data_IF_660011865091
#
_entry.id   IF_660011865091
#
_cell.length_a   1.000
_cell.length_b   1.000
_cell.length_c   1.000
_cell.angle_alpha   90.00
_cell.angle_beta   90.00
_cell.angle_gamma   90.00
#
_symmetry.space_group_name_H-M   'P 1'
#
loop_
_entity.id
_entity.type
_entity.pdbx_description
1 polymer ?
#
# COMPACT_ATOMS: atom_id res chain seq x y z
N UNK A 1 14.14 15.86 -10.65
CA UNK A 1 14.39 14.12 -10.91
C UNK A 1 13.32 13.05 -11.10
N UNK A 2 13.31 12.97 -12.70
CA UNK A 2 12.03 11.95 -13.00
C UNK A 2 12.96 9.94 -12.42
N UNK A 3 12.09 9.74 -11.62
CA UNK A 3 12.52 8.28 -10.81
C UNK A 3 11.98 7.69 -12.28
N UNK A 4 12.22 6.30 -12.83
CA UNK A 4 12.28 5.44 -13.80
C UNK A 4 10.89 5.48 -14.08
N UNK A 5 10.73 5.91 -15.91
CA UNK A 5 9.14 5.45 -16.43
C UNK A 5 8.53 3.94 -16.19
N UNK A 6 7.97 3.76 -14.49
CA UNK A 6 7.87 2.72 -14.64
C UNK A 6 7.25 2.30 -13.19
N UNK A 7 8.02 3.15 -12.24
CA UNK A 7 7.54 2.77 -10.45
C UNK A 7 7.88 3.91 -9.73
N UNK A 8 6.86 3.67 -8.84
CA UNK A 8 6.16 4.45 -7.62
C UNK A 8 6.99 4.32 -6.81
N UNK A 9 7.71 4.90 -6.05
CA UNK A 9 8.85 4.79 -4.77
C UNK A 9 7.91 5.70 -3.54
N UNK A 10 7.52 5.03 -2.14
CA UNK A 10 7.20 5.35 -1.04
C UNK A 10 8.40 5.82 -0.33
N UNK A 11 8.25 6.70 0.65
CA UNK A 11 9.39 7.16 1.48
C UNK A 11 9.64 6.28 2.31
N UNK A 12 10.78 6.63 2.75
CA UNK A 12 11.46 5.29 3.81
C UNK A 12 10.41 5.56 6.05
N UNK A 13 9.94 7.53 6.15
CA UNK A 13 9.49 7.47 7.15
C UNK A 13 8.16 6.13 7.12
N UNK A 14 7.58 6.61 5.90
CA UNK A 14 6.23 5.80 5.50
C UNK A 14 6.38 4.35 5.86
N UNK A 15 7.48 3.94 5.45
CA UNK A 15 7.56 2.61 5.71
C UNK A 15 8.05 1.86 7.09
N UNK A 16 8.95 2.92 7.48
CA UNK A 16 9.38 2.80 8.91
C UNK A 16 8.13 2.78 10.18
N UNK A 17 7.08 3.71 9.96
CA UNK A 17 5.63 3.86 10.65
C UNK A 17 4.62 2.63 10.64
N UNK A 18 4.38 2.32 9.48
CA UNK A 18 4.04 0.94 9.21
C UNK A 18 4.28 -0.17 9.96
N UNK A 19 5.62 -0.53 10.07
CA UNK A 19 6.77 -1.32 10.72
C UNK A 19 6.61 -1.72 12.00
N UNK A 20 6.46 -0.12 12.84
CA UNK A 20 6.10 0.03 13.82
C UNK A 20 5.35 -0.17 14.20
N UNK A 21 4.10 0.08 13.51
CA UNK A 21 3.10 0.03 14.04
C UNK A 21 2.04 -1.74 13.82
N UNK A 22 3.19 -2.64 13.29
CA UNK A 22 3.23 -3.97 13.24
C UNK A 22 3.73 -4.59 14.45
N UNK A 23 4.97 -3.99 14.27
CA UNK A 23 5.41 -4.67 16.20
C UNK A 23 4.43 -4.13 17.39
N UNK A 24 3.89 -2.88 17.11
CA UNK A 24 3.15 -2.74 18.47
C UNK A 24 1.40 -2.70 18.74
N UNK A 25 1.16 -3.24 17.17
CA UNK A 25 -0.50 -2.93 17.41
C UNK A 25 -1.17 -4.49 16.96
N UNK A 26 -1.24 -5.54 18.15
CA UNK A 26 -1.46 -7.05 18.01
C UNK A 26 -2.72 -6.85 17.12
N UNK A 27 -3.91 -6.10 16.97
CA UNK A 27 -4.69 -6.39 16.13
C UNK A 27 -4.50 -6.15 14.46
N UNK A 28 -3.45 -5.94 14.38
CA UNK A 28 -2.99 -5.46 12.85
C UNK A 28 -2.34 -7.50 12.38
N UNK A 29 -1.60 -7.76 13.52
CA UNK A 29 -1.05 -9.41 13.15
C UNK A 29 -2.26 -10.05 12.12
N UNK A 30 -1.59 -10.86 11.11
CA UNK A 30 -1.98 -11.28 9.92
C UNK A 30 -2.32 -10.40 8.83
N UNK A 31 -2.20 -8.98 8.91
CA UNK A 31 -2.63 -8.58 8.04
C UNK A 31 -1.55 -7.79 6.60
N UNK A 32 -2.54 -7.76 5.71
CA UNK A 32 -1.60 -7.15 4.40
C UNK A 32 -1.52 -5.38 4.60
N UNK A 33 -0.67 -4.92 4.29
CA UNK A 33 -0.84 -3.32 3.85
C UNK A 33 -0.22 -2.95 2.57
N UNK A 34 -0.42 -2.07 2.37
CA UNK A 34 -0.09 -1.36 1.09
C UNK A 34 -0.03 -0.04 1.33
N UNK A 35 1.77 -0.03 0.92
CA UNK A 35 2.00 1.80 1.15
C UNK A 35 2.42 2.46 -0.25
N UNK A 36 1.28 3.53 0.06
CA UNK A 36 1.20 3.98 -1.60
C UNK A 36 1.87 5.85 -0.86
N UNK A 37 1.90 6.17 -2.13
CA UNK A 37 2.26 7.59 -2.17
C UNK A 37 0.98 8.59 -1.12
N UNK A 38 1.85 9.89 -1.17
CA UNK A 38 0.26 10.82 0.25
C UNK A 38 -1.42 10.70 -0.25
N UNK A 39 -1.06 10.56 -1.37
CA UNK A 39 -2.66 10.68 -2.71
C UNK A 39 -3.46 9.17 -1.82
N UNK A 40 -2.93 8.34 -1.19
CA UNK A 40 -3.85 6.76 -0.91
C UNK A 40 -3.19 6.30 0.30
N UNK A 41 -1.99 6.95 0.55
CA UNK A 41 -1.40 6.29 1.92
C UNK A 41 -1.63 5.50 2.65
N UNK A 42 -1.60 4.96 3.11
CA UNK A 42 -1.88 3.32 4.00
C UNK A 42 -2.80 2.82 3.80
N UNK A 43 -3.03 1.27 3.22
CA UNK A 43 -4.04 0.85 2.62
C UNK A 43 -4.07 -0.91 3.24
N UNK A 44 -5.39 -1.03 3.94
CA UNK A 44 -5.13 -2.78 4.35
C UNK A 44 -5.86 -3.44 3.13
N UNK A 45 -4.78 -4.65 2.84
CA UNK A 45 -5.38 -4.70 1.48
C UNK A 45 -6.41 -6.26 2.06
N UNK A 46 -6.35 -6.33 3.19
CA UNK A 46 -6.91 -7.36 3.79
C UNK A 46 -7.14 -8.75 2.79
N UNK A 47 -5.99 -9.19 2.96
CA UNK A 47 -5.50 -10.46 2.45
C UNK A 47 -6.00 -11.55 2.86
N UNK A 48 -6.44 -11.54 4.12
CA UNK A 48 -6.20 -12.43 4.90
C UNK A 48 -7.20 -12.92 5.41
N UNK A 49 -8.67 -11.86 5.18
CA UNK A 49 -10.01 -12.20 5.40
C UNK A 49 -10.47 -12.96 4.09
N UNK A 50 -11.17 -14.09 4.49
CA UNK A 50 -12.14 -15.11 4.12
C UNK A 50 -13.20 -14.18 2.83
N UNK A 51 -12.38 -14.05 1.58
CA UNK A 51 -13.54 -13.79 0.77
C UNK A 51 -13.09 -12.31 0.16
N UNK A 52 -12.21 -12.02 0.55
CA UNK A 52 -11.13 -10.34 0.21
C UNK A 52 -9.95 -10.95 -0.37
N UNK A 53 -9.59 -10.39 -1.37
CA UNK A 53 -8.87 -10.84 -2.60
C UNK A 53 -8.04 -9.67 -2.42
N UNK A 54 -6.38 -9.51 -1.72
CA UNK A 54 -5.69 -9.05 -1.99
C UNK A 54 -5.47 -8.25 -3.51
N UNK A 55 -5.03 -8.67 -4.11
CA UNK A 55 -5.48 -8.41 -5.84
C UNK A 55 -6.38 -7.39 -6.52
N UNK A 56 -7.85 -7.96 -5.57
CA UNK A 56 -8.94 -7.03 -6.12
C UNK A 56 -8.92 -5.84 -5.86
N UNK A 57 -8.34 -5.90 -4.34
CA UNK A 57 -8.41 -4.46 -3.60
C UNK A 57 -6.98 -3.70 -4.59
N UNK A 58 -6.00 -4.46 -5.17
CA UNK A 58 -5.03 -3.97 -5.30
C UNK A 58 -5.63 -3.59 -6.85
N UNK A 59 -5.62 -4.17 -7.57
CA UNK A 59 -6.53 -3.63 -9.10
C UNK A 59 -6.76 -2.20 -9.33
N UNK A 60 -7.96 -2.55 -8.14
CA UNK A 60 -8.98 -1.24 -7.84
C UNK A 60 -7.88 0.13 -7.69
N UNK A 61 -6.93 -0.58 -6.27
CA UNK A 61 -5.94 1.18 -6.59
C UNK A 61 -5.48 1.69 -7.54
N UNK A 62 -4.34 0.51 -8.39
CA UNK A 62 -3.93 0.77 -9.79
C UNK A 62 -4.37 1.46 -10.48
N UNK A 63 -5.62 1.42 -10.57
CA UNK A 63 -6.76 1.86 -11.71
C UNK A 63 -6.66 3.23 -11.45
N UNK A 64 -7.09 3.49 -9.67
CA UNK A 64 -7.40 5.03 -9.57
C UNK A 64 -5.89 5.68 -9.45
N UNK A 65 -4.54 5.23 -9.41
CA UNK A 65 -3.56 5.98 -9.74
C UNK A 65 -3.16 6.10 -10.54
N UNK A 66 -3.28 5.14 -12.23
CA UNK A 66 -2.67 5.51 -13.30
C UNK A 66 -3.17 6.98 -13.97
N UNK A 67 -4.49 7.40 -13.58
CA UNK A 67 -4.51 9.09 -13.86
C UNK A 67 -3.47 10.02 -13.54
N UNK A 68 -3.12 9.88 -11.85
CA UNK A 68 -1.79 10.23 -11.24
C UNK A 68 -0.41 10.68 -11.94
N UNK A 69 -0.42 9.57 -13.08
CA UNK A 69 1.25 8.55 -13.43
C UNK A 69 1.31 8.15 -12.13
N UNK A 70 1.05 7.76 -11.22
CA UNK A 70 1.52 6.73 -10.12
C UNK A 70 1.44 5.02 -10.50
N UNK A 71 2.46 4.51 -10.82
CA UNK A 71 2.58 3.06 -11.34
C UNK A 71 2.65 2.20 -10.24
N UNK A 72 2.34 0.95 -9.26
CA UNK A 72 2.31 0.26 -8.55
C UNK A 72 2.19 -1.28 -9.57
#
# INVERSE_FOLDING_TARGET
MALGTGFTFVGVDGVVDVVGRFAGEKTLHGRAMMITPEQEGVIDVRDDEEGVWGGVIFGGIQERMRPAGLII
#
